data_IF_442745239136
#
_entry.id   IF_442745239136
#
_cell.length_a   1.000
_cell.length_b   1.000
_cell.length_c   1.000
_cell.angle_alpha   90.00
_cell.angle_beta   90.00
_cell.angle_gamma   90.00
#
_symmetry.space_group_name_H-M   'P 1'
#
loop_
_entity.id
_entity.type
_entity.pdbx_description
1 polymer ?
#
# COMPACT_ATOMS: atom_id res chain seq x y z
N UNK A 1 -34.46 -9.98 -3.07
CA UNK A 1 -33.36 -11.47 -3.73
C UNK A 1 -32.99 -11.66 -5.02
N UNK A 2 -32.19 -12.81 -5.02
CA UNK A 2 -31.87 -12.85 -6.01
C UNK A 2 -31.84 -14.56 -6.04
N UNK A 3 -33.38 -14.96 -6.74
CA UNK A 3 -33.57 -16.68 -6.82
C UNK A 3 -32.42 -17.16 -7.74
N UNK A 4 -32.17 -18.37 -7.36
CA UNK A 4 -31.46 -19.40 -8.32
C UNK A 4 -31.41 -20.83 -7.64
N UNK A 5 -30.83 -21.54 -9.09
CA UNK A 5 -30.77 -23.30 -8.52
C UNK A 5 -29.50 -23.50 -8.24
N UNK A 6 -29.35 -24.96 -7.83
CA UNK A 6 -28.08 -25.18 -7.68
C UNK A 6 -27.29 -25.46 -9.10
N UNK A 7 -27.99 -26.19 -10.05
CA UNK A 7 -27.41 -26.15 -11.16
C UNK A 7 -26.81 -25.17 -12.25
N UNK A 8 -26.86 -23.85 -11.35
CA UNK A 8 -27.13 -22.28 -12.41
C UNK A 8 -25.72 -22.15 -11.61
N UNK A 9 -25.06 -22.40 -10.15
CA UNK A 9 -24.05 -21.53 -9.52
C UNK A 9 -22.97 -21.92 -10.45
N UNK A 10 -22.34 -22.64 -10.99
CA UNK A 10 -21.05 -23.03 -11.68
C UNK A 10 -20.98 -21.76 -12.72
N UNK A 11 -22.23 -21.51 -13.65
CA UNK A 11 -22.63 -20.40 -14.64
C UNK A 11 -22.90 -18.96 -14.08
N UNK A 12 -23.13 -18.68 -12.83
CA UNK A 12 -22.95 -17.82 -11.77
C UNK A 12 -21.88 -17.46 -11.72
N UNK A 13 -20.82 -18.45 -10.98
CA UNK A 13 -19.06 -18.32 -10.46
C UNK A 13 -18.33 -17.78 -12.17
N UNK A 14 -18.67 -18.71 -13.14
CA UNK A 14 -18.10 -18.13 -14.10
C UNK A 14 -18.32 -16.28 -14.75
N UNK A 15 -19.81 -16.41 -14.85
CA UNK A 15 -20.01 -14.76 -15.40
C UNK A 15 -20.11 -13.80 -13.95
N UNK A 16 -19.51 -14.12 -13.18
CA UNK A 16 -19.47 -13.12 -12.05
C UNK A 16 -17.93 -13.00 -12.24
N UNK A 17 -17.70 -14.33 -10.84
CA UNK A 17 -16.05 -14.48 -10.98
C UNK A 17 -14.53 -14.33 -12.19
N UNK A 18 -14.89 -15.66 -12.26
CA UNK A 18 -13.58 -16.02 -13.35
C UNK A 18 -13.50 -15.97 -14.57
N UNK A 19 -14.66 -15.00 -15.50
CA UNK A 19 -14.33 -14.19 -16.76
C UNK A 19 -13.82 -13.06 -16.88
N UNK A 20 -12.79 -12.46 -16.80
CA UNK A 20 -12.37 -11.27 -17.22
C UNK A 20 -12.94 -10.33 -17.92
N UNK A 21 -13.24 -10.78 -18.75
CA UNK A 21 -13.51 -10.15 -20.23
C UNK A 21 -14.93 -9.72 -20.11
N UNK A 22 -16.06 -10.18 -18.92
CA UNK A 22 -17.25 -9.56 -19.18
C UNK A 22 -17.52 -9.43 -17.77
N UNK A 23 -16.68 -8.57 -16.75
CA UNK A 23 -16.97 -7.80 -15.85
C UNK A 23 -18.20 -7.06 -16.05
N UNK A 24 -18.85 -6.52 -15.00
CA UNK A 24 -20.61 -6.43 -15.13
C UNK A 24 -20.36 -5.13 -14.56
N UNK A 25 -20.25 -3.72 -15.32
CA UNK A 25 -20.31 -2.27 -15.18
C UNK A 25 -18.84 -2.30 -13.98
N UNK A 26 -18.14 -1.08 -14.54
CA UNK A 26 -17.05 -0.24 -13.90
C UNK A 26 -18.09 0.56 -12.66
N UNK A 27 -17.76 0.53 -11.73
CA UNK A 27 -17.94 1.24 -10.60
C UNK A 27 -19.08 1.32 -9.90
N UNK A 28 -19.60 -0.31 -9.55
CA UNK A 28 -20.82 -0.08 -8.28
C UNK A 28 -20.96 -1.48 -7.36
N UNK A 29 -19.33 -2.16 -6.96
CA UNK A 29 -19.37 -3.76 -6.75
C UNK A 29 -20.91 -4.35 -6.86
N UNK A 30 -21.21 -4.62 -8.36
CA UNK A 30 -22.50 -5.18 -8.49
C UNK A 30 -22.11 -6.61 -8.47
N UNK A 31 -20.96 -6.97 -8.16
CA UNK A 31 -20.77 -8.61 -8.40
C UNK A 31 -20.28 -9.32 -6.95
N UNK A 32 -19.98 -8.18 -6.14
CA UNK A 32 -20.45 -8.13 -4.65
C UNK A 32 -21.72 -8.09 -4.42
N UNK A 33 -22.70 -7.39 -4.88
CA UNK A 33 -23.92 -6.96 -4.31
C UNK A 33 -25.02 -8.11 -4.80
N UNK A 34 -24.40 -8.91 -6.35
CA UNK A 34 -25.24 -9.92 -6.49
C UNK A 34 -24.90 -11.53 -5.94
N UNK A 35 -23.98 -11.28 -5.45
CA UNK A 35 -23.45 -12.60 -4.49
C UNK A 35 -24.15 -12.17 -3.23
N UNK A 36 -24.55 -11.37 -2.59
CA UNK A 36 -25.11 -10.85 -1.43
C UNK A 36 -26.90 -11.14 -1.50
N UNK A 37 -27.20 -10.59 -2.69
CA UNK A 37 -28.70 -10.75 -2.83
C UNK A 37 -28.73 -12.74 -2.91
N UNK A 38 -28.43 -13.12 -3.70
CA UNK A 38 -28.33 -14.69 -3.57
C UNK A 38 -27.86 -15.47 -2.24
N UNK A 39 -27.14 -14.42 -1.18
CA UNK A 39 -27.01 -15.23 0.00
C UNK A 39 -28.62 -14.91 0.82
N UNK A 40 -29.07 -14.00 0.41
CA UNK A 40 -30.25 -13.57 0.92
C UNK A 40 -31.43 -14.63 0.50
N UNK A 41 -31.30 -15.09 -0.36
CA UNK A 41 -32.49 -16.03 -1.02
C UNK A 41 -32.20 -17.37 -0.58
N UNK A 42 -31.22 -17.63 -0.28
CA UNK A 42 -30.38 -19.24 0.38
C UNK A 42 -31.43 -19.28 2.18
N UNK A 43 -30.44 -17.77 2.42
CA UNK A 43 -31.33 -17.57 3.97
C UNK A 43 -32.94 -17.79 3.99
N UNK A 44 -33.74 -17.19 2.78
CA UNK A 44 -35.20 -17.24 3.18
C UNK A 44 -35.49 -18.40 2.80
N UNK A 45 -34.67 -19.04 1.99
CA UNK A 45 -35.17 -20.36 1.74
C UNK A 45 -34.95 -21.50 3.04
N UNK A 46 -34.51 -20.84 4.31
CA UNK A 46 -33.76 -21.62 5.08
C UNK A 46 -32.70 -22.96 4.32
N UNK A 47 -31.90 -22.38 3.63
CA UNK A 47 -31.49 -23.92 2.95
C UNK A 47 -29.77 -23.33 3.45
N UNK A 48 -29.80 -24.35 4.30
CA UNK A 48 -27.99 -23.90 5.17
C UNK A 48 -26.79 -24.81 3.60
N UNK A 49 -27.54 -25.71 3.10
CA UNK A 49 -26.71 -26.39 1.80
C UNK A 49 -26.64 -25.26 0.52
N UNK A 50 -27.40 -24.45 0.36
CA UNK A 50 -27.11 -23.71 -0.35
C UNK A 50 -26.43 -22.58 -0.14
N UNK A 51 -26.64 -22.01 1.03
CA UNK A 51 -25.54 -21.08 1.67
C UNK A 51 -24.25 -21.24 1.85
N UNK A 52 -23.74 -22.84 2.27
CA UNK A 52 -22.60 -23.46 2.26
C UNK A 52 -22.06 -23.31 0.64
N UNK A 53 -22.46 -24.23 -0.24
CA UNK A 53 -22.36 -23.98 -1.88
C UNK A 53 -22.66 -22.65 -2.03
N UNK A 54 -22.74 -21.62 -1.65
CA UNK A 54 -22.64 -20.24 -2.88
C UNK A 54 -21.12 -19.80 -1.86
N UNK A 55 -21.00 -19.88 -0.74
CA UNK A 55 -19.70 -19.50 -0.11
C UNK A 55 -18.73 -20.02 -1.04
N UNK A 56 -18.56 -21.64 -0.49
CA UNK A 56 -17.93 -22.02 -0.88
C UNK A 56 -17.13 -22.26 -2.43
N UNK A 57 -18.30 -21.80 -3.21
CA UNK A 57 -18.23 -21.40 -4.75
C UNK A 57 -17.39 -20.37 -4.85
N UNK A 58 -17.75 -19.30 -3.93
CA UNK A 58 -17.08 -17.98 -4.54
C UNK A 58 -15.64 -17.87 -4.01
N UNK A 59 -15.25 -18.66 -2.39
CA UNK A 59 -13.97 -18.74 -2.20
C UNK A 59 -13.32 -19.32 -3.51
N UNK A 60 -13.58 -20.72 -3.84
CA UNK A 60 -12.85 -21.62 -4.49
C UNK A 60 -12.99 -20.70 -6.18
N UNK A 61 -13.96 -20.18 -6.53
CA UNK A 61 -13.41 -19.17 -7.89
C UNK A 61 -12.68 -17.66 -7.54
N UNK A 62 -12.91 -17.27 -6.30
CA UNK A 62 -11.53 -16.10 -6.13
C UNK A 62 -10.36 -16.69 -6.02
N UNK A 63 -10.30 -17.77 -5.50
CA UNK A 63 -8.96 -18.26 -5.43
C UNK A 63 -7.88 -19.30 -6.51
N UNK A 64 -8.76 -19.57 -7.42
CA UNK A 64 -8.76 -19.75 -8.78
C UNK A 64 -8.30 -18.30 -9.51
N UNK A 65 -9.25 -17.54 -9.85
CA UNK A 65 -8.84 -16.10 -9.86
C UNK A 65 -7.42 -15.48 -9.35
N UNK A 66 -7.39 -15.39 -8.38
CA UNK A 66 -6.26 -14.90 -7.58
C UNK A 66 -5.06 -15.72 -8.35
N UNK A 67 -5.30 -17.06 -8.02
CA UNK A 67 -3.68 -17.84 -8.94
C UNK A 67 -3.54 -17.78 -10.16
N UNK A 68 -4.11 -17.72 -10.83
CA UNK A 68 -4.29 -17.38 -12.73
C UNK A 68 -3.83 -15.89 -13.10
N UNK A 69 -4.61 -14.90 -12.39
CA UNK A 69 -4.42 -13.30 -12.62
C UNK A 69 -3.58 -12.81 -11.57
N UNK A 70 -2.58 -13.42 -10.75
CA UNK A 70 -1.73 -12.70 -9.38
C UNK A 70 -1.40 -11.25 -9.85
N UNK A 71 -1.38 -11.61 -11.24
CA UNK A 71 -0.06 -9.97 -11.92
C UNK A 71 -1.32 -8.78 -12.86
N UNK A 72 -2.56 -9.09 -12.70
CA UNK A 72 -3.41 -8.56 -13.59
C UNK A 72 -3.58 -7.55 -12.04
N UNK A 73 -3.22 -6.02 -11.72
CA UNK A 73 -3.54 -5.36 -10.93
C UNK A 73 -4.89 -4.85 -10.83
N UNK A 74 -5.43 -4.33 -12.00
CA UNK A 74 -6.82 -3.61 -12.41
C UNK A 74 -8.04 -4.94 -11.91
N UNK A 75 -7.53 -6.09 -12.13
CA UNK A 75 -8.85 -7.09 -11.76
C UNK A 75 -8.48 -7.44 -9.59
N UNK A 76 -7.51 -7.26 -9.54
CA UNK A 76 -7.22 -7.65 -7.84
C UNK A 76 -7.86 -6.66 -7.51
N UNK A 77 -7.63 -4.91 -8.13
CA UNK A 77 -8.19 -4.07 -6.93
C UNK A 77 -10.06 -4.22 -7.51
N UNK A 78 -10.51 -4.64 -8.55
CA UNK A 78 -11.64 -4.86 -8.56
C UNK A 78 -12.41 -5.94 -7.42
N UNK A 79 -11.85 -7.05 -7.56
CA UNK A 79 -12.39 -7.82 -6.71
C UNK A 79 -12.14 -7.77 -4.75
N UNK A 80 -11.05 -6.81 -4.68
CA UNK A 80 -11.12 -6.54 -3.30
C UNK A 80 -12.07 -5.41 -3.07
N UNK A 81 -12.58 -4.49 -3.76
CA UNK A 81 -13.44 -4.23 -3.83
C UNK A 81 -14.87 -4.84 -3.56
N UNK A 82 -15.26 -5.70 -4.37
CA UNK A 82 -16.36 -6.74 -4.64
C UNK A 82 -16.23 -7.50 -2.87
N UNK A 83 -15.30 -8.32 -2.96
CA UNK A 83 -15.37 -8.82 -2.04
C UNK A 83 -15.34 -8.04 -0.51
N UNK A 84 -15.02 -6.89 -0.27
CA UNK A 84 -14.99 -5.97 0.85
C UNK A 84 -16.49 -5.94 0.99
N UNK A 85 -17.02 -5.38 -0.27
CA UNK A 85 -18.73 -5.14 -0.29
C UNK A 85 -19.23 -5.98 0.14
N UNK A 86 -19.36 -7.55 -0.36
CA UNK A 86 -19.90 -8.56 0.21
C UNK A 86 -19.57 -8.89 1.43
N UNK A 87 -18.54 -9.14 2.47
CA UNK A 87 -18.49 -8.64 3.41
C UNK A 87 -19.42 -7.78 4.29
N UNK A 88 -18.84 -6.63 4.18
CA UNK A 88 -19.93 -5.40 4.82
C UNK A 88 -21.06 -6.05 4.55
N UNK A 89 -21.97 -6.22 3.71
CA UNK A 89 -23.17 -6.50 3.45
C UNK A 89 -23.68 -7.56 4.40
N UNK A 90 -22.65 -8.58 4.29
CA UNK A 90 -22.81 -10.27 5.26
C UNK A 90 -22.77 -9.32 6.69
N UNK A 91 -21.66 -8.62 7.58
CA UNK A 91 -22.27 -8.15 8.94
C UNK A 91 -23.26 -6.84 8.87
N UNK A 92 -23.41 -5.96 7.39
CA UNK A 92 -24.80 -4.95 7.85
C UNK A 92 -26.11 -5.84 8.64
N UNK A 93 -26.15 -6.62 7.49
CA UNK A 93 -27.51 -7.43 7.79
C UNK A 93 -27.62 -8.45 8.28
N UNK A 94 -26.48 -8.85 8.92
CA UNK A 94 -26.25 -10.41 10.11
C UNK A 94 -27.42 -10.22 11.31
N UNK A 95 -27.44 -8.70 11.78
CA UNK A 95 -28.88 -9.03 12.26
C UNK A 95 -28.24 -9.25 14.13
N UNK A 96 -26.83 -9.31 13.94
CA UNK A 96 -25.91 -8.88 15.38
C UNK A 96 -25.61 -7.37 15.67
N UNK A 97 -26.50 -7.23 16.66
CA UNK A 97 -26.63 -5.38 17.17
C UNK A 97 -24.86 -5.08 16.92
N UNK A 98 -23.75 -6.06 17.21
CA UNK A 98 -22.46 -4.88 17.25
C UNK A 98 -22.39 -4.25 15.74
N UNK A 99 -23.09 -4.55 14.98
CA UNK A 99 -22.97 -4.11 13.36
C UNK A 99 -24.53 -2.85 13.24
N UNK A 100 -24.07 -1.85 12.94
CA UNK A 100 -25.04 -0.74 12.98
C UNK A 100 -25.81 -1.35 11.78
N UNK A 101 -27.03 -1.12 10.83
CA UNK A 101 -27.73 -1.41 9.93
C UNK A 101 -28.61 0.07 9.94
N UNK A 102 -28.28 1.43 9.50
CA UNK A 102 -28.65 2.19 8.71
C UNK A 102 -30.14 1.93 7.99
N UNK A 103 -29.84 0.93 7.13
CA UNK A 103 -31.16 0.46 6.10
C UNK A 103 -32.10 -0.44 7.22
N UNK A 104 -32.62 0.52 8.06
CA UNK A 104 -34.02 -0.15 8.70
C UNK A 104 -35.43 -1.37 7.76
N UNK A 105 -35.44 -0.85 6.86
CA UNK A 105 -36.56 -1.25 5.96
C UNK A 105 -36.16 -2.85 5.50
N UNK A 106 -35.07 -3.00 5.46
CA UNK A 106 -34.54 -4.29 4.93
C UNK A 106 -34.22 -5.59 6.23
N UNK A 107 -35.24 -6.21 6.06
CA UNK A 107 -34.95 -7.52 7.00
C UNK A 107 -33.43 -8.02 7.04
N UNK A 108 -32.79 -8.17 8.02
CA UNK A 108 -31.74 -8.58 8.23
C UNK A 108 -31.97 -10.24 7.76
N UNK A 109 -30.63 -11.04 7.93
CA UNK A 109 -30.93 -12.29 7.65
C UNK A 109 -31.39 -13.32 8.98
N UNK A 110 -32.15 -13.74 9.41
CA UNK A 110 -33.25 -14.41 9.71
C UNK A 110 -33.07 -16.10 10.53
N UNK A 111 -32.10 -16.69 9.67
CA UNK A 111 -31.50 -18.44 9.56
C UNK A 111 -30.62 -18.88 9.72
N UNK A 112 -29.82 -17.88 9.95
CA UNK A 112 -28.52 -18.61 10.05
C UNK A 112 -27.02 -17.65 10.95
N UNK A 113 -25.97 -18.27 11.69
CA UNK A 113 -24.97 -17.62 12.13
C UNK A 113 -24.41 -17.72 10.86
N UNK A 114 -23.96 -16.46 10.25
CA UNK A 114 -22.65 -16.36 9.52
C UNK A 114 -21.33 -16.40 9.88
N UNK A 115 -20.35 -16.32 11.17
CA UNK A 115 -20.02 -16.03 12.10
C UNK A 115 -18.43 -17.09 10.71
N UNK A 116 -18.61 -17.83 11.02
CA UNK A 116 -17.45 -19.01 9.97
C UNK A 116 -17.37 -18.34 8.46
N UNK A 117 -18.61 -18.07 8.01
CA UNK A 117 -18.40 -17.48 6.90
C UNK A 117 -17.36 -16.39 6.51
N UNK A 118 -17.65 -15.30 7.76
CA UNK A 118 -17.20 -14.25 7.80
C UNK A 118 -15.93 -14.22 7.67
N UNK A 119 -15.37 -15.01 8.19
CA UNK A 119 -13.78 -15.68 8.65
C UNK A 119 -13.35 -16.00 7.11
N UNK A 120 -14.06 -16.92 6.29
CA UNK A 120 -13.56 -17.43 4.84
C UNK A 120 -13.34 -16.44 4.02
N UNK A 121 -14.34 -15.23 4.17
CA UNK A 121 -14.14 -14.25 3.24
C UNK A 121 -13.93 -13.15 3.41
N UNK A 122 -13.03 -13.02 4.97
CA UNK A 122 -12.40 -11.93 5.34
C UNK A 122 -10.74 -12.44 5.04
N UNK A 123 -10.23 -13.98 5.24
CA UNK A 123 -9.50 -14.16 4.70
C UNK A 123 -9.13 -14.03 3.37
N UNK A 124 -10.05 -14.33 2.54
CA UNK A 124 -9.69 -13.45 0.51
C UNK A 124 -9.76 -12.77 0.60
N UNK A 125 -10.27 -11.58 1.09
CA UNK A 125 -10.05 -10.72 0.78
C UNK A 125 -8.82 -9.64 1.36
N UNK A 126 -8.18 -10.33 2.69
CA UNK A 126 -6.46 -10.19 2.85
C UNK A 126 -5.63 -10.74 2.07
N UNK A 127 -6.30 -11.97 1.52
CA UNK A 127 -5.09 -12.56 0.38
C UNK A 127 -5.07 -11.87 -1.06
N UNK A 128 -5.96 -11.68 -1.42
CA UNK A 128 -6.24 -10.35 -2.31
C UNK A 128 -5.53 -8.83 -2.20
N UNK A 129 -5.50 -8.45 -0.84
CA UNK A 129 -4.88 -7.29 -0.34
C UNK A 129 -3.24 -7.82 -0.55
N UNK A 130 -2.98 -8.57 0.10
CA UNK A 130 -1.55 -8.87 -0.06
C UNK A 130 -0.89 -9.27 -1.53
N UNK A 131 -1.70 -10.00 -2.11
CA UNK A 131 -1.53 -10.04 -3.95
C UNK A 131 -1.46 -8.55 -4.67
N UNK A 132 -1.94 -7.59 -3.95
CA UNK A 132 -1.85 -6.29 -4.47
C UNK A 132 -0.63 -5.58 -4.26
N UNK A 133 0.04 -5.40 -3.09
CA UNK A 133 0.77 -4.89 -2.22
C UNK A 133 1.88 -5.61 -2.81
N UNK A 134 2.17 -7.30 -3.03
CA UNK A 134 3.63 -7.66 -3.48
C UNK A 134 3.16 -7.37 -5.39
N UNK A 135 2.33 -6.70 -5.94
CA UNK A 135 2.37 -6.43 -7.44
C UNK A 135 3.10 -4.94 -7.58
N UNK A 136 2.50 -4.26 -6.18
CA UNK A 136 3.21 -3.21 -6.27
C UNK A 136 4.28 -2.48 -5.59
N UNK A 137 4.69 -3.35 -5.06
CA UNK A 137 6.56 -3.46 -4.44
C UNK A 137 7.01 -3.86 -5.50
N UNK A 138 7.27 -4.49 -6.61
CA UNK A 138 7.67 -5.66 -7.33
C UNK A 138 7.63 -4.45 -8.84
N UNK A 139 6.48 -3.43 -8.97
CA UNK A 139 6.31 -2.24 -9.89
C UNK A 139 7.55 -1.23 -9.20
N UNK A 140 7.40 -1.04 -8.67
CA UNK A 140 7.86 0.30 -7.63
C UNK A 140 8.99 0.35 -7.27
N UNK A 141 9.55 -0.98 -6.97
CA UNK A 141 11.36 -1.58 -7.03
C UNK A 141 12.08 -0.89 -7.81
N UNK A 142 11.97 -1.01 -9.04
CA UNK A 142 12.99 -0.44 -9.95
C UNK A 142 13.14 1.27 -10.20
N UNK A 143 11.89 1.92 -9.77
CA UNK A 143 11.78 3.23 -9.61
C UNK A 143 12.03 4.25 -8.57
N UNK A 144 12.28 3.54 -7.39
CA UNK A 144 12.82 3.98 -6.27
C UNK A 144 14.23 4.80 -6.13
N UNK A 145 15.11 3.52 -6.65
CA UNK A 145 16.44 4.25 -6.39
C UNK A 145 16.75 5.56 -7.62
N UNK A 146 16.28 5.14 -9.11
CA UNK A 146 16.85 6.20 -10.29
C UNK A 146 15.78 7.41 -9.72
N UNK A 147 14.81 7.52 -9.04
CA UNK A 147 13.77 8.29 -9.23
C UNK A 147 13.97 9.61 -7.95
N UNK A 148 13.84 8.82 -7.01
CA UNK A 148 14.08 9.04 -5.44
C UNK A 148 15.68 9.16 -4.93
N UNK A 149 16.62 8.74 -5.46
CA UNK A 149 17.92 9.05 -4.67
C UNK A 149 19.08 9.25 -5.70
N UNK A 150 18.88 9.00 -7.19
CA UNK A 150 20.13 9.19 -8.03
C UNK A 150 19.80 10.36 -9.24
N UNK A 151 18.29 10.69 -9.39
CA UNK A 151 18.35 11.59 -10.43
C UNK A 151 18.13 13.28 -9.69
N UNK A 152 18.81 13.88 -10.24
CA UNK A 152 19.09 15.11 -10.17
C UNK A 152 17.98 16.28 -10.17
N UNK A 153 16.59 15.94 -9.48
CA UNK A 153 15.78 17.16 -9.84
C UNK A 153 15.92 18.96 -9.76
N UNK A 154 17.21 19.10 -8.90
CA UNK A 154 18.17 20.12 -8.71
C UNK A 154 18.87 20.53 -9.64
N UNK A 155 18.86 21.45 -10.98
CA UNK A 155 19.36 21.29 -11.96
C UNK A 155 20.45 22.15 -11.38
N UNK A 156 20.72 22.92 -10.55
CA UNK A 156 21.76 24.31 -9.98
C UNK A 156 22.56 23.96 -9.46
N UNK A 157 22.66 23.10 -8.49
CA UNK A 157 23.46 22.51 -7.83
C UNK A 157 25.28 21.43 -7.56
N UNK A 158 24.59 21.39 -8.72
CA UNK A 158 25.92 20.56 -9.25
C UNK A 158 27.25 20.89 -10.59
N UNK A 159 27.37 22.15 -10.15
CA UNK A 159 28.39 22.72 -11.14
C UNK A 159 29.51 22.45 -11.04
N UNK A 160 30.01 20.49 -10.59
CA UNK A 160 31.28 20.14 -10.50
C UNK A 160 31.47 18.88 -10.30
N UNK A 161 30.71 18.58 -11.42
CA UNK A 161 30.85 16.55 -12.09
C UNK A 161 32.32 17.25 -13.26
N UNK A 162 33.43 16.64 -12.85
CA UNK A 162 33.87 16.41 -13.59
C UNK A 162 33.39 16.01 -15.21
N UNK A 163 33.54 16.86 -16.64
CA UNK A 163 33.74 16.37 -17.83
C UNK A 163 34.41 15.23 -18.05
N UNK A 164 33.84 13.58 -18.01
CA UNK A 164 34.22 12.39 -17.93
C UNK A 164 33.47 11.20 -17.57
N UNK A 165 32.69 11.20 -16.81
CA UNK A 165 31.60 10.26 -16.42
C UNK A 165 30.44 10.28 -17.20
N UNK A 166 30.71 9.56 -18.19
CA UNK A 166 29.24 8.59 -19.13
C UNK A 166 29.33 9.65 -20.47
N UNK A 167 30.25 9.45 -21.32
CA UNK A 167 30.33 9.64 -22.95
C UNK A 167 30.34 8.58 -23.29
N UNK A 168 29.41 7.67 -23.35
CA UNK A 168 28.81 6.15 -24.28
C UNK A 168 28.95 6.71 -25.46
N UNK A 169 30.04 6.61 -26.04
CA UNK A 169 29.97 6.51 -27.70
C UNK A 169 29.74 4.61 -27.88
N UNK A 170 28.05 5.21 -28.07
CA UNK A 170 27.26 4.38 -29.21
C UNK A 170 25.72 4.76 -29.38
N UNK A 171 25.12 4.75 -30.58
CA UNK A 171 24.24 5.22 -30.79
C UNK A 171 23.24 4.27 -30.76
N UNK A 172 22.00 4.80 -30.36
CA UNK A 172 20.50 3.79 -30.28
C UNK A 172 20.62 3.77 -28.81
N UNK A 173 19.21 4.08 -28.07
CA UNK A 173 18.61 4.60 -27.02
C UNK A 173 18.91 5.79 -25.73
N UNK A 174 18.35 6.19 -26.17
CA UNK A 174 18.50 7.40 -24.92
C UNK A 174 18.05 6.55 -24.01
N UNK A 175 18.54 6.46 -22.26
CA UNK A 175 18.55 6.28 -21.47
C UNK A 175 16.86 6.98 -20.62
N UNK A 176 16.15 5.74 -20.63
CA UNK A 176 15.28 5.94 -19.70
C UNK A 176 15.05 6.64 -18.19
N UNK A 177 14.97 8.05 -18.48
CA UNK A 177 15.34 8.59 -16.75
C UNK A 177 13.84 8.75 -16.28
N UNK A 178 14.20 7.86 -14.82
CA UNK A 178 13.23 7.52 -14.02
C UNK A 178 13.23 8.74 -13.44
N UNK A 179 12.34 9.31 -12.67
CA UNK A 179 12.37 10.75 -12.11
C UNK A 179 10.77 10.24 -11.19
N UNK A 180 11.01 11.72 -10.04
CA UNK A 180 10.17 11.58 -8.93
C UNK A 180 8.70 11.46 -9.40
N UNK A 181 8.53 12.24 -10.45
CA UNK A 181 7.36 12.51 -10.87
C UNK A 181 6.61 10.83 -11.62
N UNK A 182 7.32 10.05 -11.64
CA UNK A 182 7.42 8.36 -12.16
C UNK A 182 6.16 7.60 -11.18
N UNK A 183 6.67 8.39 -9.93
CA UNK A 183 6.70 7.49 -8.96
C UNK A 183 5.03 8.21 -8.52
N UNK A 184 5.35 9.51 -8.62
CA UNK A 184 3.84 10.37 -8.23
C UNK A 184 2.80 9.86 -9.27
N UNK A 185 3.36 9.40 -10.63
CA UNK A 185 2.57 9.23 -11.40
C UNK A 185 1.75 7.84 -10.91
N UNK A 186 2.59 6.67 -11.04
CA UNK A 186 2.16 5.43 -10.38
C UNK A 186 1.55 5.50 -9.11
N UNK A 187 1.62 6.73 -8.41
CA UNK A 187 0.59 6.44 -7.06
C UNK A 187 -0.53 7.29 -6.93
N UNK A 188 -0.72 8.25 -8.28
CA UNK A 188 -1.87 8.64 -8.82
C UNK A 188 -3.21 7.39 -9.34
N UNK A 189 -2.10 6.84 -10.44
CA UNK A 189 -2.59 5.59 -11.09
C UNK A 189 -3.40 4.71 -10.00
N UNK A 190 -2.52 4.09 -9.39
CA UNK A 190 -2.97 3.50 -8.02
C UNK A 190 -4.41 4.15 -6.98
N UNK A 191 -4.16 5.29 -7.18
CA UNK A 191 -5.09 6.05 -6.28
C UNK A 191 -6.52 5.81 -6.83
N UNK A 192 -6.29 6.11 -8.05
CA UNK A 192 -7.64 6.66 -9.04
C UNK A 192 -8.39 5.18 -9.20
N UNK A 193 -7.64 3.63 -9.79
CA UNK A 193 -8.03 2.14 -9.71
C UNK A 193 -8.74 1.66 -8.59
N UNK A 194 -8.17 2.29 -7.34
CA UNK A 194 -8.65 1.94 -5.84
C UNK A 194 -10.07 2.22 -5.74
N UNK A 195 -9.98 3.88 -5.62
CA UNK A 195 -11.46 4.79 -5.73
C UNK A 195 -12.48 3.69 -6.34
N UNK A 196 -12.09 3.61 -8.33
CA UNK A 196 -12.64 3.29 -9.30
C UNK A 196 -13.77 2.24 -8.72
N UNK A 197 -13.15 1.45 -7.94
CA UNK A 197 -13.43 0.08 -7.37
C UNK A 197 -13.74 0.08 -5.96
N UNK A 198 -13.88 1.30 -5.78
CA UNK A 198 -15.00 1.68 -4.47
C UNK A 198 -14.03 1.13 -3.05
N UNK A 199 -12.81 0.93 -2.90
CA UNK A 199 -11.79 0.29 -2.32
C UNK A 199 -12.28 0.98 -0.84
N UNK A 200 -12.61 1.04 0.37
CA UNK A 200 -13.09 1.51 1.77
C UNK A 200 -11.66 2.19 1.43
N UNK A 201 -11.84 3.72 2.28
CA UNK A 201 -10.80 4.61 2.56
C UNK A 201 -9.50 4.22 3.50
N UNK A 202 -10.14 3.30 4.68
CA UNK A 202 -9.41 2.64 5.75
C UNK A 202 -8.10 1.18 4.74
N UNK A 203 -8.59 0.81 4.42
CA UNK A 203 -7.82 -0.13 3.18
C UNK A 203 -6.74 0.63 2.68
N UNK A 204 -7.23 1.42 1.33
CA UNK A 204 -6.23 2.88 0.91
C UNK A 204 -5.38 3.18 1.84
N UNK A 205 -5.77 3.86 2.95
CA UNK A 205 -4.48 4.33 4.13
C UNK A 205 -3.72 3.17 4.42
N UNK A 206 -4.19 1.91 4.72
CA UNK A 206 -3.04 1.14 5.08
C UNK A 206 -2.33 0.42 4.05
N UNK A 207 -2.94 0.55 2.47
CA UNK A 207 -1.71 0.36 1.75
C UNK A 207 -0.85 0.73 0.80
N UNK A 208 -1.22 2.65 1.29
CA UNK A 208 -0.24 3.56 1.37
C UNK A 208 0.82 3.82 2.31
N UNK A 209 0.46 3.33 3.76
CA UNK A 209 0.98 2.98 4.32
C UNK A 209 2.13 2.25 4.38
N UNK A 210 1.72 0.45 3.56
CA UNK A 210 2.54 -0.29 3.21
C UNK A 210 3.85 0.25 2.43
N UNK A 211 3.33 1.10 1.08
CA UNK A 211 4.14 1.26 0.04
C UNK A 211 4.81 2.17 0.38
N UNK A 212 4.65 3.48 1.96
CA UNK A 212 5.54 4.42 2.13
C UNK A 212 6.27 3.75 2.68
N UNK A 213 5.80 2.30 3.65
CA UNK A 213 7.25 1.89 4.19
C UNK A 213 7.97 1.31 3.43
N UNK A 214 7.77 0.73 2.48
CA UNK A 214 9.02 -0.14 1.61
C UNK A 214 9.69 1.00 1.00
N UNK A 215 9.01 2.37 0.25
CA UNK A 215 9.91 3.38 -0.21
C UNK A 215 11.28 3.64 1.08
N UNK A 216 10.91 4.21 1.94
CA UNK A 216 11.23 4.46 2.89
C UNK A 216 12.62 3.50 3.20
N UNK A 217 12.62 2.22 3.15
CA UNK A 217 12.99 1.32 3.96
C UNK A 217 13.92 0.34 2.44
N UNK A 218 13.40 0.82 1.37
CA UNK A 218 14.44 0.59 0.48
C UNK A 218 15.67 1.58 -0.23
N UNK A 219 14.80 3.17 0.51
CA UNK A 219 16.05 4.21 0.31
C UNK A 219 17.20 4.16 1.18
N UNK A 220 16.43 4.05 2.39
CA UNK A 220 17.67 4.37 3.80
C UNK A 220 18.27 3.03 3.51
N UNK A 221 18.10 1.89 2.87
CA UNK A 221 18.87 0.69 2.97
C UNK A 221 19.77 1.18 1.97
N UNK A 222 19.43 1.41 0.53
CA UNK A 222 20.67 2.03 -0.62
C UNK A 222 21.31 2.93 0.35
N UNK A 223 21.07 3.92 0.66
CA UNK A 223 21.85 5.18 1.14
C UNK A 223 22.81 4.68 1.99
N UNK A 224 22.75 3.65 3.35
CA UNK A 224 23.19 3.16 4.11
C UNK A 224 24.90 2.36 3.07
N UNK A 225 24.31 1.72 2.40
CA UNK A 225 25.49 1.05 1.93
C UNK A 225 26.44 1.83 -0.03
N UNK A 226 25.30 2.65 -0.06
CA UNK A 226 26.36 3.99 -1.11
C UNK A 226 26.55 4.95 -0.63
N UNK A 227 28.27 5.28 -0.80
CA UNK A 227 28.91 6.24 -0.77
C UNK A 227 28.85 7.58 -1.61
N UNK A 228 28.30 7.23 -2.13
CA UNK A 228 28.62 8.03 -3.85
C UNK A 228 26.91 8.96 -3.52
N UNK A 229 26.48 8.39 -2.42
CA UNK A 229 24.71 9.23 -2.35
C UNK A 229 24.76 9.59 -0.71
N UNK A 230 26.44 9.79 0.18
CA UNK A 230 26.49 10.10 1.22
C UNK A 230 26.93 11.62 1.28
N UNK A 231 26.53 12.68 0.23
CA UNK A 231 27.36 13.92 0.37
C UNK A 231 25.37 14.91 0.87
N UNK A 232 26.33 16.15 1.06
CA UNK A 232 25.31 17.45 1.45
C UNK A 232 24.23 17.52 0.12
N UNK A 233 24.59 17.95 -0.97
CA UNK A 233 23.81 17.94 -2.52
C UNK A 233 22.79 17.07 -2.38
N UNK A 234 23.36 15.59 -2.18
CA UNK A 234 22.41 14.60 -2.30
C UNK A 234 21.19 14.34 -1.14
N UNK A 235 21.46 14.79 0.35
CA UNK A 235 20.99 15.06 1.09
C UNK A 235 19.91 16.18 0.98
N UNK A 236 20.24 17.44 0.38
CA UNK A 236 19.39 18.31 -0.17
C UNK A 236 18.35 17.97 -1.36
N UNK A 237 19.16 16.68 -2.48
CA UNK A 237 17.75 16.17 -3.54
C UNK A 237 17.05 15.06 -3.02
N UNK A 238 17.17 14.38 -2.19
CA UNK A 238 16.25 13.35 -1.52
C UNK A 238 15.55 13.97 -0.87
N UNK A 239 15.70 15.01 0.02
CA UNK A 239 14.73 16.22 0.56
C UNK A 239 13.55 16.46 0.15
N UNK A 240 14.15 17.25 -1.49
CA UNK A 240 13.24 17.55 -2.23
C UNK A 240 12.14 16.73 -2.51
N UNK A 241 12.54 15.72 -3.41
CA UNK A 241 12.17 14.22 -3.46
C UNK A 241 10.56 13.57 -3.12
N UNK A 242 11.52 13.64 -1.45
CA UNK A 242 10.32 13.41 -0.01
C UNK A 242 9.46 14.40 -0.06
N UNK A 243 10.19 15.90 -0.37
CA UNK A 243 8.58 16.89 -0.03
C UNK A 243 7.67 16.40 -1.32
N UNK A 244 8.24 16.33 -2.68
CA UNK A 244 7.36 15.69 -3.69
C UNK A 244 6.04 14.68 -2.69
N UNK A 245 6.91 13.55 -2.33
CA UNK A 245 5.47 13.08 -1.82
C UNK A 245 5.51 13.23 -0.59
N UNK A 246 5.72 13.95 0.19
CA UNK A 246 4.79 14.43 1.32
C UNK A 246 3.88 15.16 1.33
N UNK A 247 3.80 16.41 0.18
CA UNK A 247 2.87 17.32 -0.21
C UNK A 247 1.74 15.94 -0.73
N UNK A 248 2.02 15.60 -1.94
CA UNK A 248 0.60 14.52 -2.69
C UNK A 248 0.07 13.53 -1.38
N UNK A 249 0.85 12.64 -0.62
CA UNK A 249 0.13 12.63 0.73
C UNK A 249 -0.89 13.73 1.27
N UNK A 250 -0.61 14.81 1.37
CA UNK A 250 -1.19 15.63 1.86
C UNK A 250 -2.79 16.07 1.07
N UNK A 251 -1.93 16.20 0.09
CA UNK A 251 -3.08 16.69 -1.16
C UNK A 251 -4.56 15.56 -1.13
N UNK A 252 -3.93 14.73 -1.12
CA UNK A 252 -5.00 13.19 -0.74
C UNK A 252 -5.75 13.03 0.43
N UNK A 253 -5.16 13.77 1.16
CA UNK A 253 -5.70 13.51 2.65
C UNK A 253 -5.43 11.65 3.46
N UNK A 254 -4.23 11.26 3.04
CA UNK A 254 -3.34 10.31 3.73
C UNK A 254 -2.78 10.96 4.60
N UNK A 255 -2.68 11.87 5.73
CA UNK A 255 -1.58 12.49 6.31
C UNK A 255 -1.09 11.25 7.19
N UNK A 256 -2.08 10.68 7.95
CA UNK A 256 -1.58 9.27 8.81
C UNK A 256 -0.34 8.70 7.98
N UNK A 257 -0.36 8.50 7.00
CA UNK A 257 1.18 8.08 6.31
C UNK A 257 2.18 8.84 6.09
N UNK A 258 2.08 9.95 6.01
CA UNK A 258 3.55 10.95 6.33
C UNK A 258 4.74 10.31 7.08
N UNK A 259 4.03 9.90 8.64
CA UNK A 259 5.05 9.35 9.17
C UNK A 259 6.21 8.11 9.35
N UNK A 260 5.13 7.51 8.32
CA UNK A 260 6.47 6.51 7.71
C UNK A 260 7.37 6.42 6.84
N UNK A 261 7.41 7.70 6.46
CA UNK A 261 9.03 8.29 5.37
C UNK A 261 10.13 8.80 6.41
N UNK A 262 9.75 9.38 7.76
CA UNK A 262 10.52 10.00 9.28
C UNK A 262 11.93 9.26 8.79
N UNK A 263 12.20 7.91 8.76
CA UNK A 263 13.50 7.52 8.75
C UNK A 263 14.51 8.31 7.60
N UNK A 264 13.88 8.08 6.50
CA UNK A 264 14.62 8.76 5.53
C UNK A 264 14.68 10.58 5.17
N UNK A 265 13.61 10.39 5.78
CA UNK A 265 13.55 12.30 5.78
C UNK A 265 14.87 12.61 6.77
N UNK A 266 14.84 12.42 7.93
CA UNK A 266 15.72 12.02 9.32
C UNK A 266 17.61 11.91 8.63
N UNK A 267 17.43 10.95 7.84
CA UNK A 267 18.89 10.74 7.05
C UNK A 267 18.98 11.45 6.25
N UNK A 268 18.00 12.61 5.27
CA UNK A 268 18.64 13.74 4.59
C UNK A 268 19.05 14.49 5.10
N UNK A 269 18.22 14.89 5.97
CA UNK A 269 18.41 16.21 6.81
C UNK A 269 19.68 15.53 7.35
N UNK A 270 20.14 14.89 8.52
CA UNK A 270 21.55 14.64 8.80
C UNK A 270 22.72 14.90 7.88
N UNK A 271 22.49 14.46 6.60
CA UNK A 271 23.78 15.21 5.89
C UNK A 271 23.95 16.63 5.26
N UNK A 272 22.97 17.32 5.41
CA UNK A 272 22.54 18.18 5.62
C UNK A 272 23.65 19.60 6.89
N UNK A 273 23.35 18.53 7.99
CA UNK A 273 23.70 19.00 9.41
C UNK A 273 25.23 19.15 9.39
N UNK A 274 25.42 20.35 10.19
CA UNK A 274 26.94 20.07 10.73
C UNK A 274 27.24 19.06 11.94
N UNK A 275 28.64 18.74 12.04
CA UNK A 275 29.31 17.57 12.22
C UNK A 275 30.78 17.32 12.52
N UNK A 276 30.56 18.70 13.02
CA UNK A 276 32.65 18.77 13.71
C UNK A 276 32.73 18.58 15.06
N UNK A 277 31.84 19.08 15.99
CA UNK A 277 31.62 19.32 17.08
C UNK A 277 30.65 18.45 18.31
N UNK A 278 31.16 18.24 18.98
CA UNK A 278 30.27 17.81 20.21
C UNK A 278 29.09 18.55 20.36
N UNK A 279 28.48 19.49 20.11
CA UNK A 279 27.47 20.40 20.03
C UNK A 279 26.03 20.21 19.40
N UNK A 280 27.04 19.66 17.78
CA UNK A 280 26.33 19.03 16.71
C UNK A 280 26.05 17.83 16.98
N UNK A 281 27.35 16.67 17.35
CA UNK A 281 26.43 15.53 18.10
C UNK A 281 25.12 15.43 18.71
N UNK A 282 25.30 16.42 19.49
CA UNK A 282 24.12 16.29 20.14
C UNK A 282 22.80 16.82 19.69
N UNK A 283 22.94 17.92 18.70
CA UNK A 283 21.36 18.14 17.48
C UNK A 283 21.39 16.99 16.98
N UNK A 284 22.26 16.33 16.69
CA UNK A 284 21.80 15.06 15.67
C UNK A 284 21.28 14.14 16.37
N UNK A 285 21.71 13.97 17.56
CA UNK A 285 20.86 12.69 18.44
C UNK A 285 19.72 13.30 18.82
N UNK A 286 19.31 14.66 19.18
CA UNK A 286 17.60 14.84 19.68
C UNK A 286 16.66 14.85 17.96
N UNK A 287 17.44 15.12 17.09
CA UNK A 287 16.75 15.04 15.82
C UNK A 287 16.38 13.78 15.32
N UNK A 288 17.49 12.91 15.01
CA UNK A 288 17.50 11.42 14.72
C UNK A 288 16.89 10.64 15.24
N UNK A 289 15.67 10.81 16.00
CA UNK A 289 14.69 10.28 16.95
C UNK A 289 14.25 8.81 16.17
N UNK A 290 13.96 9.07 14.70
CA UNK A 290 13.71 7.88 14.34
C UNK A 290 14.50 6.88 13.51
N UNK A 291 15.98 7.07 13.71
CA UNK A 291 17.09 6.22 13.41
C UNK A 291 17.78 5.51 14.24
N UNK A 292 18.03 4.17 14.18
CA UNK A 292 18.84 3.77 15.41
C UNK A 292 20.16 4.21 15.21
N UNK A 293 20.98 4.16 16.37
CA UNK A 293 22.14 4.24 16.89
C UNK A 293 22.75 4.07 15.34
N UNK A 294 23.16 2.74 14.88
CA UNK A 294 23.98 1.65 14.09
C UNK A 294 23.41 2.70 12.69
N UNK A 295 22.35 3.23 12.43
CA UNK A 295 22.22 3.89 11.32
C UNK A 295 22.79 5.25 11.10
N UNK A 296 22.80 5.97 12.06
CA UNK A 296 23.02 7.31 12.40
C UNK A 296 24.97 7.30 12.08
N UNK A 297 25.56 6.26 12.82
CA UNK A 297 27.19 5.96 12.55
C UNK A 297 26.85 5.80 11.47
N UNK A 298 26.33 4.71 10.68
CA UNK A 298 27.02 4.32 9.64
C UNK A 298 26.80 5.63 8.58
N UNK A 299 25.57 5.92 8.57
CA UNK A 299 25.54 7.39 7.17
C UNK A 299 26.75 8.59 7.62
N UNK A 300 26.90 8.88 9.28
CA UNK A 300 28.10 9.56 9.20
C UNK A 300 29.49 8.94 8.85
N UNK A 301 29.70 7.80 8.90
CA UNK A 301 30.70 6.88 8.25
C UNK A 301 31.00 7.01 6.88
N UNK A 302 29.67 7.14 6.26
CA UNK A 302 29.77 6.75 4.83
C UNK A 302 29.81 8.43 4.27
N UNK A 303 29.60 9.44 4.32
CA UNK A 303 29.37 10.45 4.55
C UNK A 303 30.99 11.35 3.89
N UNK A 304 30.90 11.73 2.48
CA UNK A 304 31.71 12.13 1.83
C UNK A 304 31.40 13.51 1.70
N UNK A 305 32.37 14.44 2.06
CA UNK A 305 32.48 16.06 1.61
C UNK A 305 32.29 16.60 0.13
N UNK A 306 31.09 16.56 0.03
CA UNK A 306 31.51 17.46 -1.93
C UNK A 306 31.50 18.59 -1.78
N UNK A 307 32.17 19.55 -0.52
CA UNK A 307 32.27 21.35 -0.67
C UNK A 307 33.50 21.41 -0.49
N UNK A 308 34.05 22.43 -0.79
CA UNK A 308 35.41 22.63 -0.11
C UNK A 308 35.91 23.31 1.30
N UNK A 309 34.91 23.44 2.04
CA UNK A 309 34.76 23.93 3.18
C UNK A 309 34.32 22.99 3.84
N UNK A 310 34.01 21.81 3.42
CA UNK A 310 33.77 21.02 4.52
C UNK A 310 34.81 19.61 4.42
N UNK A 311 34.86 19.11 6.38
CA UNK A 311 35.55 18.05 6.13
C UNK A 311 35.16 17.28 6.41
N UNK A 312 35.90 15.63 6.28
CA UNK A 312 35.18 14.33 6.94
C UNK A 312 35.33 14.80 8.45
N UNK A 313 33.76 14.01 8.60
CA UNK A 313 33.47 13.73 9.78
C UNK A 313 34.53 12.96 11.06
N UNK A 314 34.78 13.98 12.16
CA UNK A 314 35.75 13.13 13.05
C UNK A 314 35.18 11.85 13.60
N UNK A 315 36.27 11.02 13.60
CA UNK A 315 35.68 9.61 14.51
C UNK A 315 34.95 10.11 16.12
N UNK A 316 35.60 11.23 16.60
CA UNK A 316 35.25 11.42 17.80
C UNK A 316 33.72 11.89 18.02
N UNK A 317 33.44 12.44 16.72
CA UNK A 317 32.15 13.06 17.06
C UNK A 317 30.65 11.89 16.73
N UNK A 318 31.21 10.65 15.68
CA UNK A 318 30.44 9.62 15.44
C UNK A 318 30.58 8.82 16.63
N UNK A 319 31.47 8.68 17.21
CA UNK A 319 31.08 7.81 18.51
C UNK A 319 30.15 8.86 19.67
N UNK A 320 30.57 9.98 19.59
CA UNK A 320 29.70 10.91 20.49
C UNK A 320 28.44 11.14 20.06
N UNK A 321 28.03 10.79 19.50
CA UNK A 321 26.17 10.88 18.69
C UNK A 321 26.07 9.41 19.10
N UNK A 322 26.79 8.17 19.07
CA UNK A 322 26.23 7.02 19.65
C UNK A 322 25.88 7.06 21.13
N UNK A 323 26.92 7.87 21.51
CA UNK A 323 26.36 7.71 23.09
C UNK A 323 25.43 8.19 23.43
N UNK A 324 25.34 9.48 23.26
CA UNK A 324 24.12 10.29 23.42
C UNK A 324 22.89 9.38 23.35
N UNK A 325 23.13 9.21 22.05
CA UNK A 325 21.83 8.20 21.49
C UNK A 325 21.09 7.79 22.25
N UNK A 326 21.58 6.57 22.19
CA UNK A 326 21.84 5.58 23.02
C UNK A 326 21.10 5.96 24.80
N UNK A 327 21.93 6.93 25.06
CA UNK A 327 21.47 7.51 26.36
C UNK A 327 20.00 8.36 26.44
N UNK A 328 19.59 8.90 25.31
CA UNK A 328 18.68 9.58 25.42
C UNK A 328 17.37 8.77 24.84
N UNK A 329 17.76 7.77 24.18
CA UNK A 329 16.37 6.50 23.20
C UNK A 329 16.43 5.30 24.25
N UNK A 330 17.26 5.15 25.79
CA UNK A 330 17.16 4.30 26.57
C UNK A 330 16.20 3.09 26.89
N UNK A 331 15.12 3.64 26.62
CA UNK A 331 13.66 2.93 27.13
C UNK A 331 13.07 2.58 26.01
N UNK A 332 13.37 2.84 24.39
CA UNK A 332 12.74 2.42 23.43
C UNK A 332 13.41 1.18 22.88
N UNK A 333 12.06 0.17 22.04
CA UNK A 333 12.35 -0.73 21.65
C UNK A 333 13.33 -0.72 20.31
N UNK A 334 14.72 -0.54 20.35
CA UNK A 334 15.19 0.04 19.38
C UNK A 334 15.98 -1.66 18.88
N UNK A 335 15.23 -1.63 17.77
CA UNK A 335 15.95 -2.64 16.89
C UNK A 335 17.41 -2.54 16.42
N UNK A 336 18.29 -3.39 16.89
CA UNK A 336 19.57 -2.97 16.64
C UNK A 336 20.24 -3.47 15.03
N UNK A 337 19.38 -3.62 14.53
CA UNK A 337 19.56 -3.85 12.75
C UNK A 337 19.55 -2.84 11.87
N UNK A 338 21.17 -2.90 11.97
CA UNK A 338 21.20 -1.69 10.54
C UNK A 338 19.83 -1.74 9.34
N UNK A 339 19.65 -2.60 8.93
CA UNK A 339 18.70 -2.38 7.87
C UNK A 339 17.36 -2.44 8.19
N UNK A 340 16.52 -1.98 7.14
CA UNK A 340 15.04 -1.70 7.85
C UNK A 340 14.64 -3.25 6.87
N UNK A 341 13.79 -3.97 7.36
CA UNK A 341 13.33 -4.99 6.63
C UNK A 341 12.15 -4.15 5.62
N UNK A 342 12.42 -3.91 4.76
CA UNK A 342 11.53 -3.09 3.84
C UNK A 342 10.72 -4.04 2.83
N UNK A 343 10.99 -5.82 3.44
CA UNK A 343 9.55 -6.32 2.78
C UNK A 343 8.58 -6.71 4.08
N UNK A 344 9.00 -6.01 5.20
CA UNK A 344 8.15 -6.55 6.09
C UNK A 344 6.64 -5.68 6.07
N UNK A 345 5.36 -6.85 6.24
CA UNK A 345 3.97 -6.44 6.21
C UNK A 345 3.21 -6.17 7.09
N UNK A 346 2.61 -5.06 6.92
CA UNK A 346 1.65 -4.57 8.28
C UNK A 346 0.90 -5.75 8.33
N UNK A 347 0.13 -6.06 9.62
CA UNK A 347 -0.84 -6.82 9.75
C UNK A 347 -2.45 -5.69 9.19
N UNK A 348 -3.17 -6.17 8.07
CA UNK A 348 -4.46 -5.39 7.51
C UNK A 348 -5.52 -5.60 8.42
N UNK A 349 -6.14 -4.87 8.78
CA UNK A 349 -8.15 -5.12 8.99
C UNK A 349 -8.83 -4.33 8.28
N UNK A 350 -9.95 -5.13 8.34
CA UNK A 350 -11.01 -4.52 7.69
C UNK A 350 -11.97 -4.24 8.27
N UNK A 351 -12.13 -3.23 8.90
CA UNK A 351 -13.19 -2.81 10.05
C UNK A 351 -14.39 -2.75 9.10
N UNK A 352 -15.57 -2.43 9.98
CA UNK A 352 -17.01 -2.71 9.69
C UNK A 352 -17.36 -1.06 8.93
N UNK A 353 -17.86 -0.54 7.64
CA UNK A 353 -18.31 0.24 7.09
C UNK A 353 -19.59 -0.47 6.59
N UNK A 354 -20.60 0.66 6.95
CA UNK A 354 -21.96 0.08 6.76
C UNK A 354 -22.26 1.20 5.45
N UNK A 355 -22.88 0.59 4.33
CA UNK A 355 -23.46 1.32 3.18
C UNK A 355 -25.26 1.37 2.86
N UNK A 356 -25.23 2.08 2.32
CA UNK A 356 -26.90 2.44 2.14
C UNK A 356 -27.07 2.38 0.72
N UNK A 357 -26.86 1.03 -0.19
CA UNK A 357 -27.10 0.43 -1.15
C UNK A 357 -28.34 -0.25 -1.28
N UNK A 358 -29.44 0.46 -2.12
CA UNK A 358 -30.29 -0.03 -2.49
C UNK A 358 -30.39 -1.35 -3.29
N UNK A 359 -30.86 -2.02 -2.58
CA UNK A 359 -30.99 -3.85 -3.61
C UNK A 359 -32.05 -3.87 -4.59
N UNK A 360 -32.86 -3.06 -4.11
CA UNK A 360 -34.10 -3.08 -5.09
C UNK A 360 -34.00 -1.91 -6.50
N UNK A 361 -33.11 -1.57 -6.74
CA UNK A 361 -32.76 -0.35 -7.63
C UNK A 361 -31.39 -1.42 -8.52
N UNK A 362 -31.15 -2.56 -8.14
CA UNK A 362 -29.80 -3.36 -9.02
C UNK A 362 -30.41 -3.83 -10.11
N UNK A 363 -30.36 -3.52 -11.50
CA UNK A 363 -30.37 -4.40 -12.82
C UNK A 363 -29.28 -5.75 -12.38
N UNK A 364 -30.29 -7.01 -13.02
CA UNK A 364 -29.66 -7.96 -13.02
C UNK A 364 -28.78 -8.23 -14.86
N UNK A 365 -27.46 -8.34 -14.75
CA UNK A 365 -26.80 -8.37 -16.08
C UNK A 365 -27.33 -8.88 -16.80
N UNK A 366 -27.66 -8.92 -18.15
CA UNK A 366 -28.14 -9.83 -19.28
C UNK A 366 -27.43 -11.03 -19.19
N UNK A 367 -26.48 -11.61 -18.88
CA UNK A 367 -25.46 -12.56 -18.81
C UNK A 367 -26.48 -13.48 -17.55
N UNK A 368 -26.74 -12.96 -16.91
CA UNK A 368 -27.34 -13.28 -15.53
C UNK A 368 -29.20 -13.18 -15.19
N UNK A 369 -29.50 -13.31 -16.90
CA UNK A 369 -31.06 -13.27 -16.95
C UNK A 369 -31.71 -14.52 -16.25
N UNK A 370 -30.87 -15.19 -15.95
CA UNK A 370 -31.75 -16.58 -15.35
C UNK A 370 -31.96 -16.51 -13.76
N UNK A 371 -30.98 -15.08 -13.42
CA UNK A 371 -31.48 -15.19 -11.80
C UNK A 371 -32.81 -14.33 -11.84
N UNK A 372 -33.96 -14.62 -10.76
CA UNK A 372 -35.03 -13.81 -10.63
C UNK A 372 -35.07 -12.76 -9.49
N UNK A 373 -35.52 -11.70 -9.74
CA UNK A 373 -35.49 -10.78 -8.46
C UNK A 373 -36.86 -10.89 -7.86
N UNK A 374 -36.64 -11.16 -6.72
CA UNK A 374 -37.64 -11.48 -5.54
C UNK A 374 -37.83 -10.05 -4.87
#
# INVERSE_FOLDING_TARGET
MLSWKESDLPQIMKTIITDPDHFLSEGNCIEGHILFMSLRYADHCSSDTMTTQLIESTVSSLQYLTKHYKDNLNLLCHWLGNITCLLQSMRQYSGDPVYYNPCKDVTGLTSFELSDYHDFITAEAMSIYYLIINHLERTLEPLIVPGLLEHESILCLTSARPVGWGRTLLGIVKPVIVTVSDIERFLNDLLNQLEFCLVDTYLIEQMFKQIFYFINGVMLNYLLFRKDLCHWTSGMQIRYNLNVLEEWLREHKLTCVVDTLQPIVQASKLLQMKKETQDDARCISEFCANLNTQQIQKILRMYTPSIESESRVPLSVIQFVGQCHRQDHRFGSETENLMIDSRYQFPVSIPYSPTLFNFAAIDVPKQLDFLIKI
#
